data_IF_101838692392
#
_entry.id   IF_101838692392
#
_cell.length_a   1.000
_cell.length_b   1.000
_cell.length_c   1.000
_cell.angle_alpha   90.00
_cell.angle_beta   90.00
_cell.angle_gamma   90.00
#
_symmetry.space_group_name_H-M   'P 1'
#
loop_
_entity.id
_entity.type
_entity.pdbx_description
1 polymer ?
#
# COMPACT_ATOMS: atom_id res chain seq x y z
N UNK A 1 -11.75 -39.20 3.88
CA UNK A 1 -11.53 -38.57 5.17
C UNK A 1 -12.04 -37.60 5.16
N UNK A 2 -13.42 -36.93 5.32
CA UNK A 2 -14.09 -35.72 5.45
C UNK A 2 -12.88 -34.37 6.07
N UNK A 3 -12.38 -33.81 5.19
CA UNK A 3 -11.94 -32.94 5.70
C UNK A 3 -12.72 -31.67 6.07
N UNK A 4 -13.03 -31.69 7.21
CA UNK A 4 -14.31 -30.64 8.19
C UNK A 4 -13.64 -29.47 7.50
N UNK A 5 -14.16 -28.58 6.72
CA UNK A 5 -14.34 -27.39 6.31
C UNK A 5 -14.59 -26.01 7.50
N UNK A 6 -13.11 -25.81 7.59
CA UNK A 6 -13.07 -24.58 8.39
C UNK A 6 -14.27 -23.54 7.85
N UNK A 7 -15.48 -23.40 8.83
CA UNK A 7 -16.40 -22.45 8.62
C UNK A 7 -16.05 -21.14 9.55
N UNK A 8 -16.50 -20.09 8.95
CA UNK A 8 -16.60 -18.77 10.14
C UNK A 8 -17.88 -18.05 9.48
N UNK A 9 -18.87 -17.93 10.58
CA UNK A 9 -19.82 -16.88 10.00
C UNK A 9 -20.33 -17.37 8.96
N UNK A 10 -20.32 -18.88 8.28
CA UNK A 10 -21.08 -18.72 7.12
C UNK A 10 -19.92 -18.81 5.91
N UNK A 11 -19.08 -18.47 5.91
CA UNK A 11 -18.04 -18.28 5.29
C UNK A 11 -16.98 -19.82 5.17
N UNK A 12 -16.97 -20.62 4.12
CA UNK A 12 -16.25 -22.00 4.41
C UNK A 12 -14.69 -21.17 3.88
N UNK A 13 -14.14 -21.96 4.18
CA UNK A 13 -12.47 -21.62 4.19
C UNK A 13 -12.38 -22.22 2.83
N UNK A 14 -11.75 -22.24 2.02
CA UNK A 14 -11.12 -23.05 0.68
C UNK A 14 -9.78 -23.15 0.63
N UNK A 15 -8.52 -21.85 0.55
CA UNK A 15 -7.68 -22.15 -0.01
C UNK A 15 -7.10 -21.04 1.00
N UNK A 16 -6.25 -20.71 1.68
CA UNK A 16 -4.95 -19.89 2.07
C UNK A 16 -4.35 -19.27 1.24
N UNK A 17 -4.30 -18.07 1.17
CA UNK A 17 -3.86 -17.25 -0.48
C UNK A 17 -2.62 -16.81 0.20
N UNK A 18 -2.19 -16.11 1.62
CA UNK A 18 -1.31 -15.51 2.48
C UNK A 18 -1.25 -15.24 3.68
N UNK A 19 0.04 -16.24 4.34
CA UNK A 19 -0.16 -15.62 5.48
C UNK A 19 1.08 -14.52 5.98
N UNK A 20 0.52 -13.53 6.55
CA UNK A 20 1.53 -12.46 7.27
C UNK A 20 1.90 -12.95 8.75
N UNK A 21 2.71 -11.61 9.04
CA UNK A 21 3.09 -11.54 10.75
C UNK A 21 2.11 -11.84 11.39
N UNK A 22 0.81 -11.29 11.20
CA UNK A 22 -0.25 -11.05 12.50
C UNK A 22 -1.53 -11.64 12.19
N UNK A 23 -1.64 -12.02 10.40
CA UNK A 23 -2.97 -12.34 10.33
C UNK A 23 -2.85 -13.31 8.71
N UNK A 24 -3.64 -14.04 8.21
CA UNK A 24 -4.13 -14.62 7.51
C UNK A 24 -5.18 -13.82 6.36
N UNK A 25 -4.72 -14.67 5.03
CA UNK A 25 -5.85 -14.55 3.96
C UNK A 25 -6.59 -15.26 3.42
N UNK A 26 -7.92 -15.64 3.63
CA UNK A 26 -8.39 -17.18 3.01
C UNK A 26 -8.89 -16.66 2.02
N UNK A 27 -9.22 -17.54 0.64
CA UNK A 27 -10.67 -17.58 0.05
C UNK A 27 -11.21 -18.23 0.67
N UNK A 28 -12.38 -18.25 0.80
CA UNK A 28 -13.87 -18.23 1.11
C UNK A 28 -14.94 -18.20 0.34
N UNK A 29 -15.93 -19.29 0.17
CA UNK A 29 -17.01 -19.57 -0.17
C UNK A 29 -18.25 -18.84 0.89
N UNK A 30 -19.45 -18.29 0.47
CA UNK A 30 -20.62 -18.22 1.35
C UNK A 30 -21.61 -19.40 1.24
N UNK A 31 -21.68 -19.98 2.09
CA UNK A 31 -22.66 -21.01 2.32
C UNK A 31 -24.03 -20.92 1.55
N UNK A 32 -24.45 -20.26 1.65
CA UNK A 32 -25.86 -19.59 1.31
C UNK A 32 -26.13 -19.01 -0.41
N UNK A 33 -25.31 -18.30 -0.50
CA UNK A 33 -25.03 -17.79 -1.85
C UNK A 33 -23.77 -18.30 -3.08
N UNK A 34 -23.21 -19.16 -2.54
CA UNK A 34 -21.73 -19.87 -3.23
C UNK A 34 -20.95 -18.87 -3.97
N UNK A 35 -21.28 -17.34 -3.64
CA UNK A 35 -20.23 -16.46 -3.95
C UNK A 35 -18.77 -16.26 -3.56
N UNK A 36 -17.82 -16.07 -4.27
CA UNK A 36 -16.39 -16.28 -3.57
C UNK A 36 -16.27 -14.67 -3.19
N UNK A 37 -15.43 -14.99 -1.76
CA UNK A 37 -14.61 -13.73 -0.77
C UNK A 37 -13.70 -13.57 -0.18
N UNK A 38 -12.74 -12.58 -0.01
CA UNK A 38 -11.63 -13.02 1.00
C UNK A 38 -12.25 -12.84 2.43
N UNK A 39 -11.71 -13.37 2.98
CA UNK A 39 -11.39 -12.97 4.87
C UNK A 39 -9.94 -13.32 5.26
N UNK A 40 -9.86 -11.92 5.60
CA UNK A 40 -8.47 -11.62 6.88
C UNK A 40 -8.86 -12.15 8.21
N UNK A 41 -8.08 -13.15 9.12
CA UNK A 41 -8.33 -13.59 9.87
C UNK A 41 -6.73 -12.77 10.89
N UNK A 42 -6.85 -12.43 12.20
CA UNK A 42 -6.28 -12.49 13.25
C UNK A 42 -5.30 -13.98 13.28
N UNK A 43 -3.89 -14.05 13.24
CA UNK A 43 -3.42 -15.43 13.37
C UNK A 43 -3.99 -15.48 15.45
N UNK A 44 -4.11 -16.44 15.94
CA UNK A 44 -4.83 -16.80 17.43
C UNK A 44 -3.94 -16.35 18.49
N UNK A 45 -2.78 -15.90 18.20
CA UNK A 45 -1.51 -15.79 18.92
C UNK A 45 -1.72 -13.98 19.30
N UNK A 46 -2.25 -13.20 17.74
CA UNK A 46 -2.40 -11.82 17.81
C UNK A 46 -3.63 -11.53 17.71
N UNK A 47 -4.59 -12.38 18.03
CA UNK A 47 -5.85 -12.53 18.36
C UNK A 47 -5.84 -11.92 19.66
N UNK A 48 -5.10 -12.47 21.17
CA UNK A 48 -5.16 -12.23 22.29
C UNK A 48 -4.56 -11.13 22.27
N UNK A 49 -3.55 -9.87 21.71
CA UNK A 49 -3.42 -8.66 21.57
C UNK A 49 -4.00 -7.48 21.51
N UNK A 50 -4.91 -6.89 22.25
CA UNK A 50 -5.56 -5.82 22.31
C UNK A 50 -4.82 -4.39 20.15
N UNK A 51 -3.55 -4.37 20.75
CA UNK A 51 -3.46 -3.78 19.75
C UNK A 51 -3.90 -4.04 18.09
N UNK A 52 -3.38 -5.33 18.25
CA UNK A 52 -4.03 -6.09 16.86
C UNK A 52 -5.47 -6.17 16.24
N UNK A 53 -6.16 -6.46 17.20
CA UNK A 53 -7.47 -6.26 17.01
C UNK A 53 -7.98 -4.74 16.94
N UNK A 54 -7.38 -4.14 17.33
CA UNK A 54 -7.72 -2.33 17.00
C UNK A 54 -7.01 -2.05 15.51
N UNK A 55 -5.81 -2.71 15.33
CA UNK A 55 -5.69 -3.01 13.72
C UNK A 55 -6.50 -3.36 12.71
N UNK A 56 -6.96 -4.50 13.18
CA UNK A 56 -8.01 -4.94 12.32
C UNK A 56 -9.55 -4.33 12.18
N UNK A 57 -9.36 -3.90 13.44
CA UNK A 57 -10.70 -3.11 13.39
C UNK A 57 -10.97 -1.81 12.60
N UNK A 58 -9.57 -1.11 12.95
CA UNK A 58 -9.53 -0.20 11.98
C UNK A 58 -9.27 -0.04 10.69
N UNK A 59 -8.99 -0.93 9.66
CA UNK A 59 -9.00 -1.58 8.76
C UNK A 59 -10.44 -2.06 8.30
N UNK A 60 -11.07 -2.87 8.89
CA UNK A 60 -12.27 -3.28 8.65
C UNK A 60 -13.64 -1.91 8.53
N UNK A 61 -13.41 -0.84 9.16
CA UNK A 61 -14.04 0.11 9.80
C UNK A 61 -13.84 1.25 8.15
N UNK A 62 -12.58 1.66 8.25
CA UNK A 62 -12.23 2.29 7.01
C UNK A 62 -12.67 1.75 5.73
N UNK A 63 -12.29 1.20 5.33
CA UNK A 63 -12.26 0.10 4.21
C UNK A 63 -14.16 -0.14 4.23
N UNK A 64 -14.90 -0.50 5.12
CA UNK A 64 -16.27 -0.23 5.07
C UNK A 64 -16.81 1.31 4.31
N UNK A 65 -16.46 2.73 4.73
CA UNK A 65 -16.51 3.80 4.37
C UNK A 65 -16.00 4.28 3.36
N UNK A 66 -14.57 3.28 2.72
CA UNK A 66 -14.18 3.88 1.12
C UNK A 66 -15.06 2.95 0.08
N UNK A 67 -15.59 3.73 -0.63
CA UNK A 67 -16.57 3.21 -1.61
C UNK A 67 -15.81 3.24 -3.10
N UNK A 68 -15.06 2.54 -3.75
CA UNK A 68 -14.14 3.43 -4.84
C UNK A 68 -13.33 2.02 -5.64
N UNK A 69 -13.68 2.01 -6.91
CA UNK A 69 -14.01 0.53 -7.58
C UNK A 69 -12.48 0.30 -7.66
N UNK A 70 -11.11 1.06 -7.16
CA UNK A 70 -9.41 0.87 -7.28
C UNK A 70 -9.44 0.65 -5.87
N UNK A 71 -10.39 0.77 -5.09
CA UNK A 71 -10.15 0.32 -2.99
C UNK A 71 -10.73 -0.95 -3.21
N UNK A 72 -10.14 -1.63 -2.35
CA UNK A 72 -10.85 -3.04 -1.64
C UNK A 72 -11.95 -2.72 -1.26
N UNK A 73 -13.08 -3.98 -1.59
CA UNK A 73 -14.32 -3.53 -0.84
C UNK A 73 -14.13 -4.27 0.43
N UNK A 74 -14.91 -3.94 1.44
CA UNK A 74 -14.96 -4.73 3.36
C UNK A 74 -16.78 -4.51 3.25
N UNK A 75 -17.12 -4.99 3.26
CA UNK A 75 -18.18 -6.23 3.49
C UNK A 75 -18.95 -6.30 4.65
N UNK A 76 -18.38 -6.98 5.73
CA UNK A 76 -18.06 -7.17 7.05
C UNK A 76 -17.31 -7.43 8.28
N UNK A 77 -17.56 -7.11 9.43
CA UNK A 77 -16.42 -7.16 10.39
C UNK A 77 -17.06 -7.90 11.62
N UNK A 78 -16.05 -9.25 12.00
CA UNK A 78 -16.89 -9.52 13.03
C UNK A 78 -15.54 -9.87 14.12
N UNK A 79 -16.26 -9.40 15.22
CA UNK A 79 -14.99 -8.90 16.40
C UNK A 79 -15.00 -10.00 17.32
N UNK A 80 -15.03 -11.38 17.13
CA UNK A 80 -15.74 -12.60 18.05
C UNK A 80 -13.83 -12.31 18.40
N UNK A 81 -13.81 -13.07 19.66
CA UNK A 81 -12.47 -12.50 20.76
C UNK A 81 -11.87 -13.80 20.16
N UNK A 82 -12.09 -15.14 19.51
CA UNK A 82 -11.15 -16.31 19.17
C UNK A 82 -10.57 -16.30 18.29
N UNK A 83 -11.57 -15.42 16.92
CA UNK A 83 -11.42 -15.71 15.46
C UNK A 83 -12.00 -14.09 15.17
N UNK A 84 -11.22 -12.96 15.23
CA UNK A 84 -11.67 -12.20 14.84
C UNK A 84 -11.24 -11.58 13.18
N UNK A 85 -11.95 -11.41 12.46
CA UNK A 85 -11.72 -11.39 10.68
C UNK A 85 -12.75 -10.27 10.27
N UNK A 86 -12.84 -10.06 9.07
CA UNK A 86 -13.53 -9.00 8.10
C UNK A 86 -13.61 -10.44 6.95
N UNK A 87 -14.76 -9.82 6.09
CA UNK A 87 -14.96 -10.41 4.97
C UNK A 87 -14.92 -9.48 3.91
N UNK A 88 -13.94 -9.28 2.87
CA UNK A 88 -14.02 -8.61 1.55
C UNK A 88 -13.91 -9.22 0.07
N UNK A 89 -13.94 -8.09 -0.55
CA UNK A 89 -14.19 -8.70 -2.21
C UNK A 89 -12.63 -9.91 -2.29
N UNK A 90 -13.22 -10.90 -3.60
CA UNK A 90 -12.27 -11.74 -3.77
C UNK A 90 -11.78 -10.95 -4.62
N UNK A 91 -10.56 -10.73 -4.62
CA UNK A 91 -9.74 -9.85 -6.13
C UNK A 91 -8.52 -10.73 -6.29
N UNK A 92 -8.70 -11.79 -7.45
CA UNK A 92 -7.86 -12.60 -8.47
C UNK A 92 -6.86 -12.00 -8.64
N UNK A 93 -5.54 -11.73 -7.83
CA UNK A 93 -4.18 -10.99 -8.42
C UNK A 93 -3.03 -11.17 -7.15
N UNK A 94 -1.87 -10.66 -7.51
CA UNK A 94 -0.59 -10.83 -6.99
C UNK A 94 -0.75 -9.14 -6.51
N UNK A 95 -0.27 -8.74 -5.16
CA UNK A 95 0.26 -7.29 -5.00
C UNK A 95 1.44 -7.20 -5.86
N UNK A 96 1.65 -5.78 -5.62
CA UNK A 96 2.79 -5.17 -6.74
C UNK A 96 4.25 -5.69 -6.49
N UNK A 97 4.15 -5.55 -5.35
CA UNK A 97 5.61 -6.17 -4.95
C UNK A 97 6.05 -7.34 -5.03
N UNK A 98 5.44 -8.30 -5.52
CA UNK A 98 5.22 -9.74 -5.56
C UNK A 98 5.43 -9.92 -6.86
N UNK A 99 4.61 -9.25 -8.13
CA UNK A 99 4.96 -9.07 -9.18
C UNK A 99 6.35 -8.66 -9.63
N UNK A 100 6.83 -7.27 -8.96
CA UNK A 100 7.96 -6.55 -9.28
C UNK A 100 9.33 -7.62 -9.50
N UNK A 101 8.88 -8.84 -7.97
CA UNK A 101 9.63 -9.95 -7.83
C UNK A 101 10.08 -10.82 -8.58
N UNK A 102 8.56 -11.41 -9.53
CA UNK A 102 8.38 -12.32 -10.21
C UNK A 102 9.04 -11.53 -11.44
N UNK A 103 8.66 -10.95 -12.17
CA UNK A 103 9.19 -10.43 -14.25
C UNK A 103 8.48 -8.65 -13.77
N UNK A 104 9.45 -8.38 -13.90
CA UNK A 104 9.44 -6.70 -14.25
C UNK A 104 9.06 -6.21 -15.61
N UNK A 105 8.99 -7.63 -16.96
CA UNK A 105 8.27 -7.34 -17.73
C UNK A 105 6.78 -8.03 -18.45
N UNK A 106 6.32 -8.46 -16.97
CA UNK A 106 4.83 -8.70 -17.10
C UNK A 106 4.04 -7.39 -16.78
N UNK A 107 4.89 -6.27 -15.98
CA UNK A 107 3.96 -5.30 -15.52
C UNK A 107 4.10 -3.78 -16.63
N UNK A 108 5.44 -4.22 -17.45
CA UNK A 108 5.80 -2.79 -18.20
C UNK A 108 4.17 -2.56 -19.33
N UNK A 109 3.52 -3.32 -19.95
CA UNK A 109 2.68 -2.91 -20.63
C UNK A 109 1.15 -1.77 -20.04
N UNK A 110 1.59 -2.04 -18.57
CA UNK A 110 0.66 -1.97 -18.21
C UNK A 110 0.94 -1.27 -16.83
N UNK A 111 1.98 -0.55 -16.84
CA UNK A 111 2.55 0.18 -15.99
C UNK A 111 2.15 1.43 -15.36
N UNK A 112 1.75 1.91 -16.56
CA UNK A 112 0.72 3.81 -16.59
C UNK A 112 -0.39 3.40 -15.74
N UNK A 113 -1.15 2.29 -16.27
CA UNK A 113 -2.25 2.22 -16.35
C UNK A 113 -2.30 1.71 -14.66
N UNK A 114 -1.81 1.00 -13.86
CA UNK A 114 -1.40 0.88 -12.76
C UNK A 114 -1.17 1.70 -11.54
N UNK A 115 -0.19 2.33 -12.49
CA UNK A 115 0.45 3.93 -11.44
C UNK A 115 -0.68 5.05 -11.62
N UNK A 116 -1.35 5.12 -12.41
CA UNK A 116 -2.77 5.83 -12.77
C UNK A 116 -4.19 5.66 -11.66
N UNK A 117 -4.46 4.11 -11.62
CA UNK A 117 -5.72 3.73 -10.90
C UNK A 117 -5.40 3.68 -9.40
N UNK A 118 -3.72 3.31 -8.83
CA UNK A 118 -3.25 3.27 -8.14
C UNK A 118 -3.26 4.85 -7.57
N UNK A 119 -3.32 6.15 -7.90
CA UNK A 119 -3.18 7.63 -7.83
C UNK A 119 -4.43 7.73 -7.57
N UNK A 120 -5.85 7.56 -8.42
CA UNK A 120 -7.42 7.72 -8.32
C UNK A 120 -7.38 7.01 -6.86
N UNK A 121 -7.32 5.98 -6.43
CA UNK A 121 -7.88 5.32 -5.57
C UNK A 121 -6.83 6.21 -4.26
N UNK A 122 -5.57 6.94 -4.24
CA UNK A 122 -5.50 7.38 -2.95
C UNK A 122 -6.03 8.72 -3.05
N UNK A 123 -6.22 9.19 -4.10
CA UNK A 123 -6.63 10.85 -4.40
C UNK A 123 -8.37 10.55 -3.74
N UNK A 124 -8.92 9.61 -4.11
CA UNK A 124 -10.14 9.31 -3.65
C UNK A 124 -10.29 9.14 -2.24
N UNK A 125 -9.50 8.50 -1.56
CA UNK A 125 -8.92 8.24 0.23
C UNK A 125 -8.53 9.82 0.52
N UNK A 126 -7.84 10.41 -0.19
CA UNK A 126 -7.72 11.90 0.37
C UNK A 126 -8.91 12.65 0.30
N UNK A 127 -9.40 12.74 -0.64
CA UNK A 127 -10.96 13.37 -0.82
C UNK A 127 -11.62 13.14 0.48
N UNK A 128 -12.00 12.05 1.13
CA UNK A 128 -12.66 11.08 2.26
C UNK A 128 -11.84 11.85 3.24
N UNK A 129 -10.92 12.55 3.45
CA UNK A 129 -10.06 13.17 4.44
C UNK A 129 -9.16 12.16 5.34
N UNK A 130 -9.32 11.16 4.53
CA UNK A 130 -8.01 9.79 5.05
C UNK A 130 -7.14 9.57 4.11
N UNK A 131 -5.65 9.69 4.90
CA UNK A 131 -4.51 9.50 4.94
C UNK A 131 -4.50 8.06 5.18
N UNK A 132 -3.45 7.25 4.44
CA UNK A 132 -3.50 5.47 3.89
C UNK A 132 -2.02 5.12 5.13
N UNK A 133 -0.74 6.29 5.14
CA UNK A 133 0.22 6.34 5.90
C UNK A 133 1.30 4.75 5.90
N UNK A 134 1.04 3.92 4.94
CA UNK A 134 1.38 2.73 4.20
C UNK A 134 1.80 2.45 2.92
N UNK A 135 1.45 3.60 2.23
CA UNK A 135 1.87 3.29 0.63
C UNK A 135 3.29 2.84 0.51
N UNK A 136 2.66 1.34 -0.42
CA UNK A 136 4.47 0.67 -1.02
C UNK A 136 3.24 -0.31 -1.69
N UNK A 137 4.15 -1.70 -2.52
CA UNK A 137 3.96 -2.42 -3.44
C UNK A 137 2.91 -3.18 -3.28
N UNK A 138 3.30 -3.91 -1.73
CA UNK A 138 2.88 -4.78 -0.95
C UNK A 138 1.11 -4.10 -0.94
N UNK A 139 0.57 -3.03 -0.55
CA UNK A 139 -0.64 -3.04 -0.53
C UNK A 139 -1.46 -2.43 -1.67
N UNK A 140 -1.03 -2.64 -3.16
CA UNK A 140 -1.69 -2.39 -4.29
C UNK A 140 -1.25 -3.57 -5.01
N UNK A 141 -2.93 -4.44 -5.06
CA UNK A 141 -3.12 -5.78 -5.58
C UNK A 141 -3.28 -5.20 -7.25
N UNK A 142 -2.86 -6.51 -8.10
CA UNK A 142 -3.20 -5.93 -9.74
C UNK A 142 -3.43 -7.73 -10.23
N UNK A 143 -4.30 -7.25 -10.80
CA UNK A 143 -5.03 -8.73 -11.74
C UNK A 143 -4.17 -8.62 -12.76
N UNK A 144 -4.80 -9.90 -13.90
CA UNK A 144 -3.89 -10.40 -14.65
C UNK A 144 -4.33 -9.45 -15.96
N UNK A 145 -4.73 -8.16 -15.73
CA UNK A 145 -5.45 -7.27 -17.23
C UNK A 145 -4.77 -6.09 -16.55
N UNK A 146 -4.19 -5.63 -15.88
CA UNK A 146 -3.79 -4.67 -15.10
C UNK A 146 -4.78 -3.62 -14.24
N UNK A 147 -5.83 -3.95 -14.11
CA UNK A 147 -6.69 -3.39 -12.36
C UNK A 147 -5.85 -3.70 -11.13
N UNK A 148 -6.61 -2.88 -10.43
CA UNK A 148 -5.96 -1.99 -9.29
C UNK A 148 -6.84 -2.50 -8.30
N UNK A 149 -6.53 -3.05 -6.65
CA UNK A 149 -7.28 -2.69 -5.66
C UNK A 149 -6.34 -2.09 -4.73
N UNK A 150 -6.03 -0.77 -3.91
CA UNK A 150 -5.60 -0.46 -2.84
C UNK A 150 -6.21 -1.10 -1.80
N UNK A 151 -5.33 -1.94 -0.69
CA UNK A 151 -5.54 -2.26 0.31
C UNK A 151 -4.36 -2.32 1.55
N UNK A 152 -5.44 -2.38 2.44
CA UNK A 152 -4.23 -2.35 3.82
C UNK A 152 -4.70 -1.12 4.98
N UNK A 153 -5.79 -0.70 5.38
CA UNK A 153 -6.23 0.53 5.81
C UNK A 153 -6.09 0.16 7.40
N UNK A 154 -5.03 -0.62 8.14
CA UNK A 154 -4.65 -0.91 9.45
C UNK A 154 -4.17 0.33 10.12
N UNK A 155 -3.18 1.38 9.46
CA UNK A 155 -2.58 2.35 9.88
C UNK A 155 -3.24 3.40 9.17
N UNK A 156 -4.73 3.67 8.28
CA UNK A 156 -5.37 4.66 7.72
C UNK A 156 -5.42 5.78 9.05
N UNK A 157 -5.55 6.76 9.07
CA UNK A 157 -6.14 8.12 9.79
C UNK A 157 -6.82 9.22 9.26
N UNK A 158 -7.24 9.84 9.96
CA UNK A 158 -8.19 11.16 9.50
C UNK A 158 -7.15 12.53 9.69
N UNK A 159 -7.30 12.78 8.40
CA UNK A 159 -6.22 14.39 8.36
C UNK A 159 -6.34 15.32 9.19
N UNK A 160 -5.20 15.33 10.14
CA UNK A 160 -5.31 16.56 11.14
C UNK A 160 -5.58 16.02 12.57
N UNK A 161 -5.70 14.56 12.59
CA UNK A 161 -5.94 13.68 13.87
C UNK A 161 -4.96 14.10 14.53
N UNK A 162 -5.01 14.15 15.75
CA UNK A 162 -3.70 14.36 17.07
C UNK A 162 -3.33 13.27 17.44
N UNK A 163 -3.62 12.19 16.93
CA UNK A 163 -3.40 10.65 17.54
C UNK A 163 -1.69 10.55 17.01
N UNK A 164 -1.65 10.72 15.76
CA UNK A 164 0.21 11.02 15.23
C UNK A 164 0.71 11.23 16.35
N UNK A 165 0.94 12.69 17.37
CA UNK A 165 1.87 13.23 18.01
C UNK A 165 1.67 12.78 19.26
N UNK A 166 0.94 11.55 19.62
CA UNK A 166 0.81 10.72 20.80
C UNK A 166 2.04 9.52 20.75
N UNK A 167 2.14 8.99 19.56
CA UNK A 167 2.45 7.72 19.34
C UNK A 167 4.23 8.62 18.59
N UNK A 168 3.93 9.58 18.47
CA UNK A 168 5.34 9.99 17.81
C UNK A 168 6.51 10.39 19.25
N UNK A 169 5.73 10.85 20.56
CA UNK A 169 6.40 11.14 21.67
C UNK A 169 7.04 9.55 22.28
N UNK A 170 6.33 8.54 21.77
CA UNK A 170 6.28 7.42 22.68
C UNK A 170 7.87 6.67 21.53
N UNK A 171 8.45 7.58 20.56
CA UNK A 171 9.32 6.84 20.09
C UNK A 171 8.77 5.34 18.58
N UNK A 172 7.60 5.17 18.42
CA UNK A 172 7.35 4.26 17.97
C UNK A 172 6.86 4.51 16.37
N UNK A 173 7.78 4.55 16.00
CA UNK A 173 7.56 4.12 14.45
C UNK A 173 6.66 3.49 13.87
N UNK A 174 5.59 3.66 13.18
CA UNK A 174 4.89 3.01 12.48
C UNK A 174 4.62 3.02 10.94
N UNK A 175 4.88 1.76 10.51
CA UNK A 175 4.74 1.32 9.03
C UNK A 175 5.92 0.84 8.23
N UNK A 176 5.96 0.77 6.84
CA UNK A 176 6.95 0.27 6.71
C UNK A 176 8.16 1.13 6.63
N UNK A 177 9.05 1.47 7.18
CA UNK A 177 10.16 2.43 6.96
C UNK A 177 11.22 2.68 5.55
N UNK A 178 10.99 1.58 4.94
CA UNK A 178 11.71 2.21 3.52
C UNK A 178 10.79 3.10 2.64
N UNK A 179 9.13 3.37 3.13
CA UNK A 179 8.96 4.30 2.55
C UNK A 179 8.05 5.44 2.98
N UNK A 180 8.74 5.43 4.12
CA UNK A 180 8.32 6.40 5.82
C UNK A 180 8.50 7.99 4.88
N UNK A 181 7.40 8.96 5.36
CA UNK A 181 7.79 10.18 5.40
C UNK A 181 8.57 11.15 5.86
N UNK A 182 9.46 12.13 5.90
CA UNK A 182 10.43 12.87 6.73
C UNK A 182 9.37 13.75 8.01
N UNK A 183 7.92 13.83 7.54
CA UNK A 183 7.31 14.27 8.31
C UNK A 183 6.78 12.73 9.72
N UNK A 184 6.33 11.56 9.10
CA UNK A 184 6.00 10.72 9.80
C UNK A 184 6.94 10.12 10.47
N UNK A 185 8.47 10.71 10.37
CA UNK A 185 9.29 10.15 11.18
C UNK A 185 9.93 10.89 12.59
N UNK A 186 9.56 12.49 11.82
CA UNK A 186 9.35 13.28 13.18
C UNK A 186 8.20 13.32 13.72
N UNK A 187 6.96 12.60 13.46
CA UNK A 187 5.96 12.73 14.64
C UNK A 187 5.28 14.16 14.26
N UNK A 188 5.19 14.51 13.27
CA UNK A 188 4.49 15.74 12.75
C UNK A 188 3.29 15.91 12.60
N UNK A 189 2.62 16.66 12.33
CA UNK A 189 1.39 16.34 11.56
C UNK A 189 1.58 15.97 10.07
N UNK A 190 0.11 15.30 9.69
CA UNK A 190 0.38 14.59 8.32
C UNK A 190 -0.86 15.09 7.88
N UNK A 191 -0.64 15.23 6.65
CA UNK A 191 -1.32 15.70 5.74
C UNK A 191 -1.21 14.87 4.23
N UNK A 192 -2.09 15.01 3.42
CA UNK A 192 -1.96 14.14 1.88
C UNK A 192 -0.69 13.61 1.45
N UNK A 193 0.20 14.98 1.79
CA UNK A 193 1.78 14.75 1.32
C UNK A 193 2.60 13.88 2.20
N UNK A 194 2.44 13.34 2.88
CA UNK A 194 2.67 12.26 3.12
C UNK A 194 2.95 10.91 2.81
N UNK A 195 1.51 10.23 2.01
CA UNK A 195 1.35 9.46 1.21
C UNK A 195 2.15 9.66 -0.10
N UNK A 196 2.03 10.99 -0.53
CA UNK A 196 2.72 11.31 -1.74
C UNK A 196 4.32 11.21 -1.85
N UNK A 197 4.91 11.30 -0.70
CA UNK A 197 6.65 10.50 -0.33
C UNK A 197 6.36 9.06 -0.60
N UNK A 198 5.42 8.57 -0.02
CA UNK A 198 5.54 7.25 0.16
C UNK A 198 5.26 6.56 -1.27
N UNK A 199 4.03 7.52 -1.84
CA UNK A 199 3.95 6.88 -3.26
C UNK A 199 4.92 7.22 -4.13
N UNK A 200 5.71 8.41 -4.08
CA UNK A 200 7.16 9.08 -4.70
C UNK A 200 8.12 7.37 -4.46
N UNK A 201 8.37 7.12 -3.70
CA UNK A 201 9.03 6.17 -2.95
C UNK A 201 9.04 4.74 -3.63
N UNK A 202 7.37 4.18 -4.13
CA UNK A 202 7.09 3.21 -4.23
C UNK A 202 6.98 3.66 -6.15
N UNK A 203 7.03 4.06 -6.63
CA UNK A 203 7.46 4.69 -8.35
C UNK A 203 9.00 4.77 -8.69
N UNK A 204 9.72 5.24 -7.66
CA UNK A 204 11.03 5.04 -7.53
C UNK A 204 11.94 3.43 -7.28
N UNK A 205 10.78 2.37 -6.85
CA UNK A 205 11.03 0.87 -6.80
C UNK A 205 10.72 0.34 -7.84
N UNK A 206 9.65 0.65 -8.45
CA UNK A 206 8.77 0.33 -9.69
C UNK A 206 9.69 0.54 -10.79
N UNK A 207 10.60 1.53 -11.25
CA UNK A 207 10.97 2.41 -12.12
C UNK A 207 12.85 1.64 -12.02
N UNK A 208 13.29 1.46 -10.78
CA UNK A 208 14.53 1.46 -10.25
C UNK A 208 15.02 -0.12 -9.87
N UNK A 209 14.28 -0.62 -9.70
CA UNK A 209 13.89 -2.07 -8.81
C UNK A 209 14.45 -2.37 -7.40
N UNK A 210 14.48 -0.57 -6.95
CA UNK A 210 14.49 -0.98 -5.67
C UNK A 210 14.47 0.57 -4.78
N UNK A 211 14.00 0.64 -3.78
CA UNK A 211 13.81 1.65 -3.02
C UNK A 211 14.56 2.39 -2.74
N UNK A 212 14.26 4.20 -2.47
CA UNK A 212 14.90 5.20 -2.58
C UNK A 212 16.78 5.22 -2.05
N UNK A 213 16.13 4.81 -0.81
CA UNK A 213 17.18 4.26 0.24
C UNK A 213 17.10 3.03 0.38
N UNK A 214 18.74 2.52 0.63
CA UNK A 214 18.84 1.60 1.53
C UNK A 214 19.96 1.59 2.92
N UNK A 215 19.77 1.18 3.84
CA UNK A 215 20.63 0.87 4.69
C UNK A 215 21.12 -0.27 5.82
N UNK A 216 22.19 -0.54 6.31
CA UNK A 216 22.14 -1.87 7.13
C UNK A 216 21.30 -1.87 8.63
N UNK A 217 20.93 -0.67 9.18
CA UNK A 217 20.13 -0.52 10.35
C UNK A 217 18.82 0.54 9.70
N UNK A 218 17.67 -0.29 10.59
CA UNK A 218 16.69 0.73 10.86
C UNK A 218 16.63 2.17 10.93
N UNK A 219 17.52 2.76 12.34
CA UNK A 219 18.02 3.79 12.43
C UNK A 219 18.55 4.56 11.10
N UNK A 220 19.95 4.10 10.51
CA UNK A 220 20.34 4.78 9.32
C UNK A 220 19.15 4.91 8.23
N UNK A 221 18.32 3.82 8.22
CA UNK A 221 17.43 4.36 6.78
C UNK A 221 16.67 5.27 7.13
N UNK A 222 16.00 5.37 8.22
CA UNK A 222 15.72 6.43 8.77
C UNK A 222 15.98 7.94 8.51
N UNK A 223 17.05 7.79 8.95
CA UNK A 223 18.20 9.29 8.77
C UNK A 223 18.09 9.11 7.34
N UNK A 224 18.67 8.65 6.33
CA UNK A 224 18.49 8.70 5.01
C UNK A 224 16.78 9.45 4.23
N UNK A 225 15.84 8.87 4.77
CA UNK A 225 14.57 9.88 4.55
C UNK A 225 14.69 10.89 5.03
N UNK A 226 15.40 11.04 6.21
CA UNK A 226 15.03 12.48 6.80
C UNK A 226 15.87 13.62 5.92
N UNK A 227 17.35 12.83 5.14
CA UNK A 227 18.86 13.75 5.24
C UNK A 227 19.11 13.47 3.70
N UNK A 228 19.09 12.81 3.53
CA UNK A 228 19.99 12.07 2.34
C UNK A 228 19.01 12.25 0.93
N UNK A 229 19.72 13.25 0.07
CA UNK A 229 19.00 12.90 -1.33
C UNK A 229 19.05 11.57 -2.33
N UNK A 230 17.66 11.36 -2.92
CA UNK A 230 17.70 9.62 -3.46
C UNK A 230 18.99 10.14 -4.62
N UNK A 231 19.36 9.43 -5.43
CA UNK A 231 19.81 9.06 -6.78
C UNK A 231 18.78 9.50 -7.74
N UNK A 232 18.97 9.88 -8.68
CA UNK A 232 18.02 10.60 -9.71
C UNK A 232 17.92 8.57 -10.13
N UNK A 233 16.44 8.77 -10.78
CA UNK A 233 15.71 7.49 -11.35
C UNK A 233 16.96 6.96 -12.83
N UNK A 234 16.75 7.94 -13.33
CA UNK A 234 17.30 8.20 -14.29
C UNK A 234 19.00 7.45 -14.90
N UNK A 235 19.39 7.45 -13.54
CA UNK A 235 20.84 7.22 -13.29
C UNK A 235 20.58 5.32 -12.80
N UNK A 236 19.74 5.12 -13.16
CA UNK A 236 19.75 3.83 -12.71
C UNK A 236 19.01 2.94 -13.67
N UNK A 237 18.20 3.78 -14.24
CA UNK A 237 17.23 3.19 -15.43
C UNK A 237 17.34 4.55 -16.50
N UNK A 238 18.04 4.48 -17.56
CA UNK A 238 18.21 5.51 -18.93
C UNK A 238 17.15 5.25 -19.51
N UNK A 239 16.00 4.55 -19.49
CA UNK A 239 14.77 4.72 -20.32
C UNK A 239 13.81 5.63 -20.14
N UNK A 240 13.54 6.45 -18.52
CA UNK A 240 12.79 7.12 -18.02
C UNK A 240 13.37 8.28 -18.98
N UNK A 241 12.09 8.81 -19.37
CA UNK A 241 12.10 10.33 -19.56
C UNK A 241 12.44 11.57 -18.27
N UNK A 242 13.06 13.09 -19.12
CA UNK A 242 13.34 13.60 -17.83
C UNK A 242 12.16 14.18 -16.29
N UNK A 243 11.13 14.39 -17.63
CA UNK A 243 9.65 14.64 -16.94
C UNK A 243 9.32 13.41 -15.60
N UNK A 244 9.51 12.21 -15.89
CA UNK A 244 9.40 11.10 -15.37
C UNK A 244 10.47 11.03 -13.92
N UNK A 245 11.48 11.15 -14.31
CA UNK A 245 12.71 11.55 -13.29
C UNK A 245 12.32 13.02 -12.31
N UNK A 246 11.82 14.03 -12.52
CA UNK A 246 11.53 15.35 -12.15
C UNK A 246 10.30 14.97 -11.41
N UNK A 247 9.38 14.39 -11.99
CA UNK A 247 8.21 13.77 -10.76
C UNK A 247 8.69 13.16 -9.57
N UNK A 248 9.34 12.01 -9.77
CA UNK A 248 9.49 10.79 -8.62
C UNK A 248 10.72 11.71 -7.81
N UNK A 249 11.41 12.92 -8.43
CA UNK A 249 12.29 13.65 -7.04
C UNK A 249 11.88 14.59 -6.57
N UNK A 250 10.74 15.29 -7.05
CA UNK A 250 9.96 15.73 -6.86
C UNK A 250 9.33 15.70 -5.57
N UNK A 251 8.57 14.23 -5.40
CA UNK A 251 7.37 14.12 -4.53
C UNK A 251 8.34 13.23 -3.52
N UNK A 252 9.67 12.89 -3.92
CA UNK A 252 10.65 12.78 -2.83
C UNK A 252 11.20 13.39 -2.03
N UNK A 253 11.29 14.98 -2.15
CA UNK A 253 11.60 16.20 -1.18
C UNK A 253 11.19 16.24 0.17
N UNK A 254 12.26 16.56 1.01
CA UNK A 254 12.30 16.61 2.25
C UNK A 254 11.27 17.80 2.58
N UNK A 255 11.10 18.81 2.18
CA UNK A 255 10.02 19.68 2.49
C UNK A 255 8.61 19.38 1.72
N UNK A 256 8.36 19.11 2.57
CA UNK A 256 6.62 18.44 1.87
C UNK A 256 6.16 19.80 0.86
N UNK A 257 6.39 21.14 1.18
CA UNK A 257 5.77 21.89 0.23
C UNK A 257 6.30 22.24 -1.00
N UNK A 258 7.73 21.51 -1.23
CA UNK A 258 7.72 21.37 -2.75
C UNK A 258 7.58 20.60 -3.13
N UNK A 259 6.82 19.66 -2.91
CA UNK A 259 5.94 18.43 -3.39
C UNK A 259 5.50 18.62 -4.37
N UNK A 260 4.84 17.65 -5.06
CA UNK A 260 3.37 17.73 -5.98
C UNK A 260 2.07 18.40 -4.85
N UNK A 261 1.14 19.05 -5.41
CA UNK A 261 0.60 19.51 -4.16
C UNK A 261 -0.98 18.48 -3.17
N UNK A 262 -0.79 17.43 -4.30
CA UNK A 262 -1.90 16.84 -3.84
C UNK A 262 -1.74 15.57 -5.17
N UNK A 263 -2.95 14.20 -5.01
CA UNK A 263 -3.08 13.51 -5.87
C UNK A 263 -3.24 13.56 -7.46
N UNK A 264 -4.25 14.41 -7.21
CA UNK A 264 -5.05 15.21 -8.02
C UNK A 264 -4.01 15.94 -9.08
N UNK A 265 -3.41 16.81 -8.51
CA UNK A 265 -2.40 17.62 -9.26
C UNK A 265 -1.77 16.23 -9.76
N UNK A 266 -0.87 15.17 -9.36
CA UNK A 266 -0.26 13.88 -9.41
C UNK A 266 -0.89 13.25 -11.10
N UNK A 267 -2.29 12.83 -10.91
CA UNK A 267 -2.94 12.39 -11.72
C UNK A 267 -2.76 13.43 -13.34
N UNK A 268 -3.38 14.56 -12.59
CA UNK A 268 -3.62 15.48 -13.96
C UNK A 268 -2.06 15.04 -14.78
N UNK A 269 -1.09 15.36 -14.29
CA UNK A 269 0.54 15.79 -14.57
C UNK A 269 1.17 14.08 -15.73
N UNK A 270 0.30 13.12 -14.84
CA UNK A 270 0.82 11.47 -14.93
C UNK A 270 -0.06 11.40 -16.63
N UNK A 271 -1.18 11.47 -16.62
CA UNK A 271 -1.88 11.13 -18.02
C UNK A 271 -1.35 11.72 -19.20
N UNK A 272 -0.46 12.57 -19.26
CA UNK A 272 -0.41 13.34 -20.44
C UNK A 272 1.27 13.30 -20.48
N UNK A 273 1.91 12.57 -19.21
CA UNK A 273 3.50 11.90 -19.52
C UNK A 273 3.66 10.91 -20.24
N UNK A 274 4.82 10.93 -20.99
CA UNK A 274 5.72 9.90 -21.92
C UNK A 274 6.40 9.25 -20.40
N UNK A 275 6.46 8.05 -19.77
CA UNK A 275 6.96 7.26 -18.94
C UNK A 275 8.83 7.21 -19.65
N UNK A 276 8.50 6.26 -20.73
CA UNK A 276 10.01 5.86 -21.28
C UNK A 276 10.31 6.56 -22.47
N UNK A 277 11.09 7.04 -22.64
CA UNK A 277 12.17 7.61 -23.80
C UNK A 277 12.70 6.82 -24.79
N UNK A 278 12.58 5.67 -24.55
CA UNK A 278 13.43 4.59 -25.25
C UNK A 278 12.70 2.79 -24.49
N UNK A 279 12.45 1.88 -25.13
CA UNK A 279 11.99 0.11 -25.03
C UNK A 279 12.84 0.14 -23.31
N UNK A 280 12.10 0.28 -22.36
CA UNK A 280 12.83 -0.11 -21.06
C UNK A 280 13.54 -1.86 -21.40
N UNK A 281 14.94 -1.61 -20.38
CA UNK A 281 15.59 -2.63 -20.64
C UNK A 281 15.46 -2.48 -18.96
N UNK A 282 14.62 -4.02 -18.56
CA UNK A 282 14.56 -3.82 -17.45
C UNK A 282 15.36 -4.97 -16.54
N UNK A 283 16.08 -3.98 -15.54
CA UNK A 283 17.35 -4.73 -15.03
C UNK A 283 16.53 -5.73 -14.00
N UNK A 284 17.51 -6.86 -13.41
CA UNK A 284 16.57 -7.97 -12.45
C UNK A 284 17.10 -7.00 -11.25
N UNK A 285 15.56 -7.33 -10.38
CA UNK A 285 15.88 -6.51 -9.18
C UNK A 285 17.38 -7.33 -8.66
N UNK A 286 18.04 -6.53 -7.90
CA UNK A 286 19.21 -6.63 -7.45
C UNK A 286 18.74 -7.12 -6.24
#
# INVERSE_FOLDING_TARGET
>A
MSTDAYVLNGYRLTNLMMTGQTSQVWEAVQEITGRRYALKLLLPERAAESEHRKYLETEAKVGRLLQHPKVIKIFEYFPEKENPHFVMEFFPGNNLKQRLMRKLESIVPHVGHIIEQSAEALAYMHDKKWLHKDIKPDNIMVNGVGEVRLIDFALAERVGSRWSRLFAKRGIVKGTRSYMSPEQIRGETLDERADLYSFGCMLYEIFCGRPPFRADSPKALLEKHLYEKPRLPRSLNPALTEEMDDLIIRMLDKDRKKRVENMHEFVAKFRGMKIFSKEPKLTKPV
#
